data_IF_532264937923
#
_entry.id   IF_532264937923
#
_cell.length_a   1.000
_cell.length_b   1.000
_cell.length_c   1.000
_cell.angle_alpha   90.00
_cell.angle_beta   90.00
_cell.angle_gamma   90.00
#
_symmetry.space_group_name_H-M   'P 1'
#
loop_
_entity.id
_entity.type
_entity.pdbx_description
1 polymer ?
#
# COMPACT_ATOMS: atom_id res chain seq x y z
N UNK A 1 -23.64 -19.90 45.34
CA UNK A 1 -23.34 -20.81 44.45
C UNK A 1 -23.53 -21.92 43.93
N UNK A 2 -23.86 -22.21 42.85
CA UNK A 2 -24.17 -23.32 42.24
C UNK A 2 -22.97 -24.18 42.05
N UNK A 3 -22.54 -25.36 42.53
CA UNK A 3 -21.09 -25.96 42.03
C UNK A 3 -21.11 -27.10 40.74
N UNK A 4 -22.41 -27.11 40.57
CA UNK A 4 -22.42 -27.61 39.00
C UNK A 4 -22.37 -26.73 37.85
N UNK A 5 -22.33 -25.52 37.98
CA UNK A 5 -22.26 -24.51 36.70
C UNK A 5 -21.12 -24.30 37.17
N UNK A 6 -20.31 -23.87 38.19
CA UNK A 6 -19.24 -23.53 37.85
C UNK A 6 -17.63 -24.92 36.71
N UNK A 7 -18.50 -25.84 37.39
CA UNK A 7 -17.65 -27.29 36.96
C UNK A 7 -17.99 -27.24 35.03
N UNK A 8 -19.06 -26.93 34.79
CA UNK A 8 -19.39 -27.14 33.65
C UNK A 8 -18.95 -25.87 32.54
N UNK A 9 -18.70 -24.98 33.43
CA UNK A 9 -17.56 -23.62 32.98
C UNK A 9 -16.09 -23.74 33.20
N UNK A 10 -15.67 -24.70 34.04
CA UNK A 10 -14.38 -25.08 33.58
C UNK A 10 -13.95 -26.00 32.90
N UNK A 11 -14.96 -26.96 32.27
CA UNK A 11 -14.80 -28.29 31.06
C UNK A 11 -15.15 -27.45 30.02
N UNK A 12 -15.79 -26.46 30.12
CA UNK A 12 -15.91 -25.83 28.40
C UNK A 12 -14.53 -25.12 28.30
N UNK A 13 -14.00 -24.24 29.40
CA UNK A 13 -12.78 -23.25 29.08
C UNK A 13 -11.66 -24.46 29.06
N UNK A 14 -11.37 -25.23 29.63
CA UNK A 14 -10.52 -26.74 29.12
C UNK A 14 -10.87 -27.02 27.99
N UNK A 15 -11.59 -27.32 27.06
CA UNK A 15 -11.57 -28.20 25.69
C UNK A 15 -11.07 -26.75 24.97
N UNK A 16 -11.97 -25.04 25.30
CA UNK A 16 -11.29 -24.65 24.52
C UNK A 16 -9.20 -24.18 24.29
N UNK A 17 -9.10 -24.42 25.78
CA UNK A 17 -7.42 -24.81 25.81
C UNK A 17 -6.91 -25.58 25.05
N UNK A 18 -7.36 -27.00 24.75
CA UNK A 18 -7.21 -27.77 24.15
C UNK A 18 -7.07 -27.34 22.30
N UNK A 19 -7.46 -26.48 21.95
CA UNK A 19 -7.50 -26.16 20.23
C UNK A 19 -6.24 -25.52 20.00
N UNK A 20 -6.24 -26.00 18.52
CA UNK A 20 -4.53 -26.05 18.18
C UNK A 20 -4.16 -24.43 17.91
N UNK A 21 -5.13 -23.47 18.07
CA UNK A 21 -4.63 -21.89 18.00
C UNK A 21 -5.36 -21.50 18.48
N UNK A 22 -5.10 -20.56 19.94
CA UNK A 22 -5.95 -19.53 20.59
C UNK A 22 -5.67 -18.36 20.03
N UNK A 23 -6.75 -17.43 19.35
CA UNK A 23 -6.62 -16.73 18.76
C UNK A 23 -7.49 -15.74 19.80
N UNK A 24 -8.30 -14.52 19.72
CA UNK A 24 -8.44 -13.20 20.63
C UNK A 24 -9.73 -13.70 20.70
N UNK A 25 -10.51 -14.36 19.52
CA UNK A 25 -12.30 -14.71 20.08
C UNK A 25 -12.35 -16.17 20.72
N UNK A 26 -11.23 -16.92 20.52
CA UNK A 26 -11.01 -18.00 21.99
C UNK A 26 -10.81 -17.61 22.68
N UNK A 27 -10.01 -16.51 23.40
CA UNK A 27 -9.84 -16.13 24.61
C UNK A 27 -10.71 -15.12 25.33
N UNK A 28 -11.16 -14.77 24.52
CA UNK A 28 -12.61 -13.66 24.82
C UNK A 28 -14.18 -14.68 25.32
N UNK A 29 -14.15 -15.98 24.22
CA UNK A 29 -14.89 -16.48 24.83
C UNK A 29 -14.25 -17.58 26.26
N UNK A 30 -13.03 -17.57 26.37
CA UNK A 30 -12.39 -18.32 27.82
C UNK A 30 -12.05 -17.37 29.06
N UNK A 31 -12.68 -16.02 28.25
CA UNK A 31 -12.36 -15.14 30.08
C UNK A 31 -14.10 -14.94 30.16
N UNK A 32 -15.07 -15.24 29.13
CA UNK A 32 -16.80 -15.32 29.15
C UNK A 32 -16.58 -16.42 30.44
N UNK A 33 -16.20 -17.51 30.53
CA UNK A 33 -16.79 -18.78 31.08
C UNK A 33 -15.46 -18.76 32.42
N UNK A 34 -14.86 -18.01 32.39
CA UNK A 34 -13.94 -18.37 33.56
C UNK A 34 -14.52 -16.68 34.61
N UNK A 35 -14.95 -15.65 33.95
CA UNK A 35 -15.35 -14.73 34.78
C UNK A 35 -16.48 -14.71 35.88
N UNK A 36 -15.86 -13.94 36.89
CA UNK A 36 -17.08 -13.94 38.45
C UNK A 36 -16.66 -15.57 38.80
N UNK A 37 -15.80 -16.30 38.87
CA UNK A 37 -15.32 -17.33 39.68
C UNK A 37 -13.99 -17.26 40.62
N UNK A 38 -12.98 -16.17 40.20
CA UNK A 38 -12.37 -15.41 41.31
C UNK A 38 -12.00 -14.41 40.97
N UNK A 39 -11.84 -12.87 42.12
CA UNK A 39 -11.29 -11.75 41.84
C UNK A 39 -9.75 -11.67 40.98
N UNK A 40 -9.01 -12.47 40.79
CA UNK A 40 -7.61 -12.33 40.73
C UNK A 40 -7.62 -12.38 39.31
N UNK A 41 -8.60 -13.76 38.98
CA UNK A 41 -8.46 -14.81 37.94
C UNK A 41 -9.21 -13.63 36.97
N UNK A 42 -10.10 -12.71 37.26
CA UNK A 42 -10.53 -12.01 36.07
C UNK A 42 -9.81 -10.55 36.16
N UNK A 43 -8.92 -9.96 37.26
CA UNK A 43 -7.96 -8.96 36.67
C UNK A 43 -6.89 -9.34 35.93
N UNK A 44 -6.61 -10.69 36.15
CA UNK A 44 -5.09 -11.33 35.29
C UNK A 44 -6.17 -11.45 33.55
N UNK A 45 -7.24 -12.22 33.57
CA UNK A 45 -7.99 -12.16 31.99
C UNK A 45 -8.02 -11.07 31.47
N UNK A 46 -8.08 -9.93 31.73
CA UNK A 46 -8.22 -8.12 32.02
C UNK A 46 -7.31 -8.00 31.42
N UNK A 47 -6.22 -7.98 32.21
CA UNK A 47 -4.83 -7.71 31.78
C UNK A 47 -4.04 -8.30 30.42
N UNK A 48 -4.30 -10.03 30.07
CA UNK A 48 -4.32 -10.30 29.02
C UNK A 48 -5.29 -10.13 28.10
N UNK A 49 -6.42 -9.63 28.04
CA UNK A 49 -7.28 -9.51 26.98
C UNK A 49 -7.01 -8.10 26.50
N UNK A 50 -6.16 -6.99 27.17
CA UNK A 50 -5.65 -5.71 27.05
C UNK A 50 -4.15 -6.20 25.73
N UNK A 51 -3.68 -6.86 26.28
CA UNK A 51 -2.20 -7.19 25.67
C UNK A 51 -2.52 -7.73 24.79
N UNK A 52 -3.28 -9.12 24.23
CA UNK A 52 -3.90 -9.57 23.25
C UNK A 52 -4.64 -8.36 22.25
N UNK A 53 -5.23 -7.50 22.45
CA UNK A 53 -5.57 -6.81 21.54
C UNK A 53 -4.48 -5.50 20.96
N UNK A 54 -3.38 -5.91 22.16
CA UNK A 54 -2.33 -5.00 21.40
C UNK A 54 -1.79 -5.27 20.25
N UNK A 55 -1.41 -7.13 20.72
CA UNK A 55 -0.78 -7.81 19.45
C UNK A 55 -1.48 -8.08 18.15
N UNK A 56 -3.15 -8.25 18.57
CA UNK A 56 -3.73 -7.96 17.33
C UNK A 56 -3.65 -6.80 16.30
N UNK A 57 -3.85 -5.46 17.45
CA UNK A 57 -3.45 -4.37 16.31
C UNK A 57 -1.97 -4.43 15.96
N UNK A 58 -0.90 -4.71 16.48
CA UNK A 58 0.30 -5.18 15.38
C UNK A 58 0.32 -5.86 14.57
N UNK A 59 -0.33 -7.08 14.36
CA UNK A 59 -0.68 -8.36 13.30
C UNK A 59 -1.51 -7.78 12.28
N UNK A 60 -2.09 -6.87 12.44
CA UNK A 60 -3.16 -6.03 11.73
C UNK A 60 -2.58 -4.44 10.68
N UNK A 61 -1.26 -4.23 11.68
CA UNK A 61 -0.65 -2.91 11.07
C UNK A 61 -1.25 -1.80 11.55
N UNK A 62 -2.14 -1.74 12.77
CA UNK A 62 -2.93 -0.72 13.36
C UNK A 62 -2.09 -0.57 14.69
N UNK A 63 -0.43 -0.51 14.26
CA UNK A 63 0.98 -0.01 15.62
C UNK A 63 0.29 1.94 15.57
N UNK A 64 -0.42 2.71 14.68
CA UNK A 64 -0.47 3.88 14.78
C UNK A 64 -1.26 3.82 15.79
N UNK A 65 -2.32 3.48 16.36
CA UNK A 65 -3.33 3.73 17.62
C UNK A 65 -2.49 3.45 18.53
N UNK A 66 -1.65 2.69 18.95
CA UNK A 66 -0.50 2.27 19.83
C UNK A 66 0.79 3.53 20.37
N UNK A 67 0.76 4.17 19.18
CA UNK A 67 1.81 5.12 19.65
C UNK A 67 0.90 5.97 19.73
N UNK A 68 -0.58 6.32 18.99
CA UNK A 68 -1.42 7.48 19.64
C UNK A 68 -1.49 8.03 21.42
N UNK A 69 -1.93 6.71 21.83
CA UNK A 69 -2.19 6.20 22.93
C UNK A 69 -1.10 6.50 24.04
N UNK A 70 0.40 6.02 23.44
CA UNK A 70 1.33 6.64 24.25
C UNK A 70 1.88 8.10 24.57
N UNK A 71 1.31 8.94 23.54
CA UNK A 71 2.14 10.37 23.19
C UNK A 71 1.41 10.95 24.60
N UNK A 72 2.47 11.64 25.37
CA UNK A 72 2.34 12.65 26.51
C UNK A 72 1.20 13.70 25.79
N UNK A 73 0.08 14.18 26.91
CA UNK A 73 -0.88 14.84 26.60
C UNK A 73 -0.62 16.20 27.86
N UNK A 74 0.49 16.91 28.30
CA UNK A 74 0.29 17.34 29.54
C UNK A 74 0.19 18.95 29.46
N UNK A 75 0.64 19.47 27.73
CA UNK A 75 0.60 20.65 27.12
C UNK A 75 -0.76 20.86 26.51
N UNK A 76 -0.98 22.19 26.52
CA UNK A 76 -2.14 22.85 25.21
C UNK A 76 -1.44 22.50 24.26
N UNK A 77 -0.31 22.90 23.66
CA UNK A 77 0.49 22.39 22.61
C UNK A 77 0.30 20.60 22.25
N UNK A 78 0.91 19.62 22.97
CA UNK A 78 0.84 18.80 22.88
C UNK A 78 -0.52 18.52 22.84
N UNK A 79 -1.69 18.32 23.42
CA UNK A 79 -3.40 18.54 22.84
C UNK A 79 -3.11 18.50 21.64
N UNK A 80 -2.82 19.53 20.87
CA UNK A 80 -2.95 19.97 19.36
C UNK A 80 -2.49 19.76 18.90
N UNK A 81 -1.18 19.21 18.98
CA UNK A 81 -0.73 18.07 17.82
C UNK A 81 -0.91 16.95 18.27
N UNK A 82 -1.55 16.24 19.07
CA UNK A 82 -2.19 15.10 19.08
C UNK A 82 -3.53 15.15 18.13
N UNK A 83 -4.41 15.97 18.54
CA UNK A 83 -5.29 15.94 17.91
C UNK A 83 -5.24 16.00 16.47
N UNK A 84 -4.01 17.33 16.13
CA UNK A 84 -3.70 16.99 15.02
C UNK A 84 -3.11 15.38 14.11
N UNK A 85 -2.51 15.21 14.88
CA UNK A 85 -2.22 13.36 13.93
C UNK A 85 -3.13 12.55 14.70
N UNK A 86 -4.06 12.47 15.16
CA UNK A 86 -5.78 11.48 15.20
C UNK A 86 -6.16 12.04 14.22
N UNK A 87 -6.67 13.62 13.93
CA UNK A 87 -7.24 14.01 12.69
C UNK A 87 -6.84 13.42 11.10
N UNK A 88 -5.50 13.54 10.97
CA UNK A 88 -4.89 13.52 9.82
C UNK A 88 -4.85 11.75 9.83
N UNK A 89 -4.46 11.06 11.19
CA UNK A 89 -5.04 9.87 11.07
C UNK A 89 -6.14 8.99 10.29
N UNK A 90 -7.22 9.69 10.88
CA UNK A 90 -8.52 9.35 10.72
C UNK A 90 -8.98 9.74 9.16
N UNK A 91 -8.39 11.01 8.64
CA UNK A 91 -8.54 11.00 7.42
C UNK A 91 -7.73 10.15 6.48
N UNK A 92 -6.60 9.85 7.20
CA UNK A 92 -5.41 8.86 6.17
C UNK A 92 -6.80 7.58 6.59
N UNK A 93 -7.22 6.84 7.06
CA UNK A 93 -7.93 5.33 7.07
C UNK A 93 -9.01 5.94 6.55
N UNK A 94 -9.99 6.82 6.52
CA UNK A 94 -10.85 6.99 5.86
C UNK A 94 -10.77 7.51 4.31
N UNK A 95 -9.64 7.43 3.91
CA UNK A 95 -9.13 8.12 2.50
C UNK A 95 -8.97 6.41 1.97
N UNK A 96 -7.94 5.53 3.06
CA UNK A 96 -7.83 4.05 2.52
C UNK A 96 -8.89 3.59 2.10
N UNK A 97 -10.35 3.59 3.25
CA UNK A 97 -11.00 2.73 2.86
C UNK A 97 -12.05 3.26 1.58
N UNK A 98 -12.00 4.38 1.03
CA UNK A 98 -12.40 5.53 -0.10
C UNK A 98 -11.98 5.12 -1.43
N UNK A 99 -10.58 4.79 -1.13
CA UNK A 99 -9.48 4.15 -2.34
C UNK A 99 -10.38 2.60 -2.48
N UNK A 100 -10.33 1.95 -1.40
CA UNK A 100 -10.77 -0.05 -2.09
C UNK A 100 -12.00 0.16 -2.29
N UNK A 101 -13.13 1.08 -1.77
CA UNK A 101 -14.53 1.52 -2.50
C UNK A 101 -14.28 1.42 -3.36
N UNK A 102 -13.60 2.76 -4.13
CA UNK A 102 -13.96 3.34 -5.91
C UNK A 102 -12.91 2.07 -6.15
N UNK A 103 -11.88 1.40 -6.04
CA UNK A 103 -11.52 0.09 -6.73
C UNK A 103 -12.44 -1.12 -6.93
N UNK A 104 -13.27 -1.39 -6.06
CA UNK A 104 -13.97 -2.47 -5.82
C UNK A 104 -15.68 -2.22 -7.18
N UNK A 105 -15.81 -0.73 -6.52
CA UNK A 105 -16.67 -0.50 -7.83
C UNK A 105 -16.43 -0.26 -9.01
N UNK A 106 -14.84 -0.04 -9.43
CA UNK A 106 -14.68 0.33 -11.06
C UNK A 106 -14.41 -1.26 -11.19
N UNK A 107 -13.92 -2.39 -10.59
CA UNK A 107 -13.64 -3.62 -11.10
C UNK A 107 -14.86 -4.33 -11.13
N UNK A 108 -16.04 -3.94 -10.25
CA UNK A 108 -17.25 -4.32 -10.75
C UNK A 108 -17.78 -3.95 -12.23
N UNK A 109 -17.51 -2.73 -12.35
CA UNK A 109 -18.10 -2.13 -13.12
C UNK A 109 -16.91 -2.73 -14.37
N UNK A 110 -15.96 -3.03 -14.60
CA UNK A 110 -14.98 -3.23 -16.01
C UNK A 110 -15.48 -5.06 -16.34
N UNK A 111 -16.20 -5.39 -15.34
CA UNK A 111 -16.45 -6.75 -15.62
C UNK A 111 -18.30 -7.15 -16.01
N UNK A 112 -18.92 -5.59 -16.00
CA UNK A 112 -20.48 -5.42 -16.33
C UNK A 112 -20.13 -4.50 -17.65
N UNK A 113 -20.72 -5.33 -18.72
CA UNK A 113 -20.50 -4.55 -20.15
C UNK A 113 -21.42 -3.29 -19.95
N UNK A 114 -20.36 -2.47 -20.95
CA UNK A 114 -20.55 -1.04 -21.63
C UNK A 114 -20.94 0.23 -20.93
N UNK A 115 -22.64 -0.47 -20.09
CA UNK A 115 -23.53 0.72 -19.09
C UNK A 115 -22.82 0.40 -17.56
N UNK A 116 -22.04 -0.59 -16.74
CA UNK A 116 -21.41 -0.32 -15.92
C UNK A 116 -20.67 0.90 -15.52
N UNK A 117 -19.93 1.58 -16.26
CA UNK A 117 -18.37 2.26 -16.05
C UNK A 117 -18.99 3.42 -15.43
N UNK A 118 -20.19 4.01 -16.48
CA UNK A 118 -20.96 5.33 -16.48
C UNK A 118 -21.65 5.29 -15.18
N UNK A 119 -22.52 4.58 -14.57
CA UNK A 119 -22.75 4.32 -13.39
C UNK A 119 -21.91 4.08 -12.03
N UNK A 120 -20.98 3.88 -12.10
CA UNK A 120 -19.59 3.68 -11.33
C UNK A 120 -19.01 5.46 -11.09
N UNK A 121 -18.99 5.88 -12.13
CA UNK A 121 -18.03 7.48 -11.99
C UNK A 121 -19.61 7.97 -11.54
N UNK A 122 -20.71 7.93 -12.04
CA UNK A 122 -21.71 8.62 -11.40
C UNK A 122 -21.72 8.30 -9.59
N UNK A 123 -21.95 7.30 -8.97
CA UNK A 123 -21.65 7.25 -7.85
C UNK A 123 -20.77 7.70 -7.07
N UNK A 124 -19.23 7.62 -7.74
CA UNK A 124 -18.23 8.88 -7.41
C UNK A 124 -18.34 9.97 -6.72
N UNK A 125 -18.93 10.22 -8.51
CA UNK A 125 -19.33 12.28 -8.44
C UNK A 125 -20.16 12.58 -7.24
N UNK A 126 -21.81 11.30 -6.85
CA UNK A 126 -22.08 11.70 -5.96
C UNK A 126 -21.52 11.92 -4.77
N UNK A 127 -21.21 11.06 -4.56
CA UNK A 127 -20.10 10.83 -2.92
C UNK A 127 -19.52 12.33 -3.04
N UNK A 128 -18.74 12.31 -4.04
CA UNK A 128 -17.65 13.70 -3.94
C UNK A 128 -18.46 14.98 -3.54
N UNK A 129 -19.31 15.11 -3.76
CA UNK A 129 -20.46 16.27 -3.01
C UNK A 129 -21.11 16.35 -1.88
N UNK A 130 -20.20 15.43 -0.67
CA UNK A 130 -20.42 15.21 0.18
C UNK A 130 -19.89 15.56 1.31
N UNK A 131 -20.16 15.34 2.66
CA UNK A 131 -19.09 16.01 3.31
C UNK A 131 -17.72 15.67 3.60
N UNK A 132 -17.65 14.22 3.01
CA UNK A 132 -16.00 13.73 2.34
C UNK A 132 -15.73 13.69 1.35
N UNK A 133 -16.59 15.07 0.12
CA UNK A 133 -16.32 14.84 -0.87
C UNK A 133 -14.75 15.49 -1.15
N UNK A 134 -13.94 15.89 -0.38
CA UNK A 134 -12.53 15.72 -0.65
C UNK A 134 -11.89 14.75 -0.25
N UNK A 135 -12.16 13.92 0.17
CA UNK A 135 -11.09 12.12 0.51
C UNK A 135 -11.76 11.65 -0.71
N UNK A 136 -13.37 11.61 -1.31
CA UNK A 136 -13.92 11.04 -2.41
C UNK A 136 -12.70 11.11 -3.78
N UNK A 137 -12.36 12.79 -3.52
CA UNK A 137 -12.21 13.00 -5.08
C UNK A 137 -10.09 12.72 -4.95
N UNK A 138 -9.81 12.82 -3.78
CA UNK A 138 -8.11 12.54 -3.91
C UNK A 138 -8.22 10.58 -3.65
N UNK A 139 -9.13 9.94 -3.63
CA UNK A 139 -9.03 8.58 -3.72
C UNK A 139 -9.50 8.46 -4.89
N UNK A 140 -10.50 8.98 -6.15
CA UNK A 140 -10.55 9.07 -7.21
C UNK A 140 -10.07 8.74 -7.69
N UNK A 141 -8.36 10.12 -7.87
CA UNK A 141 -7.28 10.38 -8.17
C UNK A 141 -6.28 9.36 -8.16
N UNK A 142 -6.32 8.56 -6.56
CA UNK A 142 -5.38 7.70 -6.81
C UNK A 142 -5.83 6.57 -7.48
N UNK A 143 -7.01 5.96 -7.26
CA UNK A 143 -7.65 4.95 -8.09
C UNK A 143 -7.56 5.36 -9.97
N UNK A 144 -7.27 6.63 -10.45
CA UNK A 144 -7.30 6.79 -11.69
C UNK A 144 -6.10 6.13 -11.81
N UNK A 145 -4.66 6.77 -11.25
CA UNK A 145 -3.61 6.40 -11.71
C UNK A 145 -3.02 5.20 -11.70
N UNK A 146 -3.65 3.92 -10.64
CA UNK A 146 -3.98 3.00 -10.84
C UNK A 146 -4.42 2.08 -12.00
N UNK A 147 -5.96 2.41 -12.06
CA UNK A 147 -6.74 1.99 -13.09
C UNK A 147 -5.72 2.48 -14.63
N UNK A 148 -5.34 3.45 -14.82
CA UNK A 148 -4.71 4.11 -16.24
C UNK A 148 -2.97 3.52 -16.12
N UNK A 149 -2.58 2.55 -15.45
CA UNK A 149 -1.52 2.34 -15.44
C UNK A 149 -0.92 1.93 -16.44
N UNK A 150 0.30 2.31 -17.00
CA UNK A 150 0.85 1.66 -17.93
C UNK A 150 2.39 1.06 -18.17
N UNK A 151 2.26 -0.19 -19.19
CA UNK A 151 3.59 -1.22 -18.53
C UNK A 151 4.57 -0.69 -19.37
N UNK A 152 5.86 -1.05 -19.27
CA UNK A 152 7.17 -0.45 -19.63
C UNK A 152 7.63 -1.59 -19.71
N UNK A 153 7.96 -2.37 -21.23
CA UNK A 153 8.44 -3.87 -21.24
C UNK A 153 9.79 -3.16 -21.14
N UNK A 154 11.02 -3.86 -20.36
CA UNK A 154 12.37 -3.28 -20.11
C UNK A 154 13.05 -5.03 -20.48
N UNK A 155 13.58 -4.59 -21.77
CA UNK A 155 14.55 -5.61 -22.42
C UNK A 155 16.23 -5.43 -22.51
N UNK A 156 16.68 -6.77 -21.39
CA UNK A 156 18.02 -6.65 -21.33
C UNK A 156 18.92 -7.48 -22.49
N UNK A 157 19.30 -6.68 -24.15
CA UNK A 157 19.78 -6.40 -25.18
C UNK A 157 21.37 -6.88 -24.96
N UNK A 158 22.27 -7.53 -24.25
CA UNK A 158 23.33 -8.16 -24.17
C UNK A 158 24.21 -7.89 -23.09
N UNK A 159 23.16 -6.76 -21.79
CA UNK A 159 23.86 -6.54 -21.02
C UNK A 159 24.36 -7.47 -19.55
N UNK A 160 25.08 -7.47 -18.86
CA UNK A 160 25.16 -8.40 -17.81
C UNK A 160 23.19 -8.03 -16.97
N UNK A 161 23.11 -8.84 -15.96
CA UNK A 161 22.15 -8.98 -15.67
C UNK A 161 21.75 -8.28 -14.94
N UNK A 162 20.70 -6.98 -15.12
CA UNK A 162 20.73 -5.66 -14.26
C UNK A 162 19.49 -5.95 -13.36
N UNK A 163 19.99 -5.89 -12.00
CA UNK A 163 19.55 -5.89 -10.93
C UNK A 163 18.89 -4.66 -10.78
N UNK A 164 17.24 -4.33 -10.08
CA UNK A 164 16.71 -3.20 -10.27
C UNK A 164 17.00 -2.31 -8.46
N UNK A 165 17.92 -1.56 -8.88
CA UNK A 165 18.84 -0.95 -7.56
C UNK A 165 18.25 0.45 -7.58
N UNK A 166 16.59 0.05 -6.83
CA UNK A 166 15.53 1.33 -6.57
C UNK A 166 14.76 1.27 -5.66
N UNK A 167 14.89 1.43 -4.14
CA UNK A 167 13.41 1.55 -3.15
C UNK A 167 13.48 3.09 -3.56
N UNK A 168 11.91 3.09 -3.99
CA UNK A 168 10.93 4.52 -4.36
C UNK A 168 10.84 4.48 -2.70
N UNK A 169 11.19 5.53 -2.15
CA UNK A 169 11.57 6.12 -0.56
C UNK A 169 9.57 6.29 -0.26
N UNK A 170 8.66 6.65 -1.45
CA UNK A 170 7.54 6.51 -0.99
C UNK A 170 6.67 5.44 -1.85
N UNK A 171 5.59 4.39 -1.29
CA UNK A 171 4.58 3.98 -2.24
C UNK A 171 4.02 4.43 -3.22
N UNK A 172 4.40 5.05 -4.52
CA UNK A 172 2.95 5.84 -5.59
C UNK A 172 2.20 4.87 -6.23
N UNK A 173 0.82 4.93 -5.80
CA UNK A 173 -0.62 3.96 -5.87
C UNK A 173 0.24 4.17 -8.11
N UNK A 174 0.03 2.83 -8.97
CA UNK A 174 0.00 2.37 -9.76
C UNK A 174 1.96 1.91 -10.29
N UNK A 175 2.44 2.27 -9.27
CA UNK A 175 3.63 1.66 -9.74
C UNK A 175 5.04 1.18 -9.03
N UNK A 176 4.76 -0.26 -9.89
CA UNK A 176 5.61 -1.68 -9.86
C UNK A 176 6.64 -1.65 -10.37
N UNK A 177 7.63 -1.69 -9.96
CA UNK A 177 8.74 -1.65 -10.53
C UNK A 177 9.34 -3.09 -10.29
N UNK A 178 9.97 -3.51 -11.29
CA UNK A 178 10.31 -5.19 -11.43
C UNK A 178 11.41 -5.55 -10.03
N UNK A 179 11.11 -6.47 -9.20
CA UNK A 179 11.94 -6.69 -8.21
C UNK A 179 13.28 -7.61 -8.61
N UNK A 180 12.66 -8.69 -9.44
CA UNK A 180 13.65 -9.58 -9.76
C UNK A 180 14.56 -9.00 -11.04
N UNK A 181 15.93 -9.53 -10.79
CA UNK A 181 17.15 -9.67 -12.27
C UNK A 181 16.58 -9.82 -13.08
N UNK A 182 16.90 -9.16 -14.25
CA UNK A 182 16.92 -9.10 -15.29
C UNK A 182 17.63 -9.89 -15.88
N UNK A 183 17.87 -11.01 -16.87
CA UNK A 183 19.22 -11.75 -17.55
C UNK A 183 19.28 -11.15 -18.14
N UNK A 184 20.72 -11.47 -18.80
CA UNK A 184 21.36 -11.05 -20.00
C UNK A 184 20.04 -11.69 -21.35
N UNK A 185 19.41 -10.52 -22.10
CA UNK A 185 18.60 -11.45 -23.14
C UNK A 185 16.78 -11.52 -22.83
N UNK A 186 17.13 -11.29 -21.34
CA UNK A 186 15.77 -11.44 -20.95
C UNK A 186 15.29 -10.28 -20.74
N UNK A 187 13.35 -10.04 -20.16
CA UNK A 187 12.94 -8.96 -20.20
C UNK A 187 12.44 -8.80 -18.78
N UNK A 188 11.94 -7.51 -18.40
CA UNK A 188 10.88 -7.69 -16.98
C UNK A 188 9.79 -6.73 -17.59
N UNK A 189 8.87 -6.42 -17.08
CA UNK A 189 7.74 -5.56 -16.77
C UNK A 189 7.53 -4.68 -15.85
N UNK A 190 7.85 -2.99 -15.96
CA UNK A 190 7.33 -2.17 -15.03
C UNK A 190 6.12 -1.38 -15.61
N UNK A 191 5.30 -1.08 -14.57
CA UNK A 191 4.28 -0.55 -14.65
C UNK A 191 3.88 1.02 -14.04
N UNK A 192 3.71 1.85 -14.57
CA UNK A 192 3.65 3.24 -14.69
C UNK A 192 2.44 3.86 -14.76
N UNK A 193 1.65 5.18 -13.70
CA UNK A 193 0.89 5.56 -13.81
C UNK A 193 1.29 6.74 -15.52
N UNK A 194 0.28 6.84 -16.05
CA UNK A 194 0.08 7.50 -17.46
C UNK A 194 0.98 9.56 -17.56
N UNK A 195 2.29 9.31 -16.70
CA UNK A 195 2.52 10.60 -16.38
C UNK A 195 3.70 11.02 -17.36
N UNK A 196 4.22 12.44 -17.45
CA UNK A 196 5.71 13.05 -18.01
C UNK A 196 6.80 12.18 -17.11
N UNK A 197 7.58 12.57 -17.90
CA UNK A 197 9.21 11.89 -17.13
C UNK A 197 10.08 12.45 -18.36
N UNK A 198 10.92 13.35 -17.63
CA UNK A 198 12.11 13.85 -18.36
C UNK A 198 12.92 12.87 -17.90
N UNK A 199 13.86 12.84 -19.05
CA UNK A 199 14.59 11.81 -19.35
C UNK A 199 16.39 12.85 -19.53
N UNK A 200 17.24 13.00 -19.00
CA UNK A 200 18.38 13.63 -19.19
C UNK A 200 19.32 12.61 -18.99
N UNK A 201 20.46 11.53 -20.10
CA UNK A 201 20.93 11.21 -20.41
C UNK A 201 22.15 11.94 -21.37
N UNK A 202 21.94 12.98 -21.11
CA UNK A 202 23.42 14.13 -21.62
C UNK A 202 24.60 13.68 -21.30
N UNK A 203 24.71 13.00 -19.89
CA UNK A 203 25.69 12.63 -19.61
C UNK A 203 26.43 10.94 -19.30
N UNK A 204 27.67 10.49 -20.30
CA UNK A 204 28.09 9.44 -20.83
C UNK A 204 27.64 8.12 -19.37
N UNK A 205 27.61 7.94 -18.33
CA UNK A 205 27.67 7.08 -17.41
C UNK A 205 26.18 7.44 -16.55
N UNK A 206 25.50 8.42 -16.58
CA UNK A 206 24.45 8.97 -15.96
C UNK A 206 23.07 8.93 -16.88
N UNK A 207 22.32 8.58 -16.05
CA UNK A 207 20.68 8.96 -16.63
C UNK A 207 19.81 9.31 -15.30
N UNK A 208 19.04 10.74 -15.69
CA UNK A 208 18.37 11.49 -14.62
C UNK A 208 16.87 11.45 -15.61
N UNK A 209 15.95 10.55 -14.35
CA UNK A 209 15.10 10.60 -14.76
C UNK A 209 14.06 11.61 -12.96
N UNK A 210 13.47 13.26 -13.97
CA UNK A 210 12.39 13.78 -13.23
C UNK A 210 11.28 13.32 -13.84
N UNK A 211 10.27 13.48 -12.82
CA UNK A 211 8.99 13.37 -12.61
C UNK A 211 8.31 13.98 -11.16
N UNK A 212 7.12 14.36 -11.26
CA UNK A 212 6.63 15.41 -10.21
C UNK A 212 7.22 16.14 -9.51
N UNK A 213 8.49 16.70 -9.79
CA UNK A 213 9.44 17.55 -9.07
C UNK A 213 10.29 16.17 -8.16
N UNK A 214 9.95 15.07 -8.47
CA UNK A 214 11.72 13.63 -8.12
C UNK A 214 12.35 13.87 -8.81
N UNK A 215 13.39 13.50 -8.75
CA UNK A 215 14.60 13.29 -9.23
C UNK A 215 15.14 11.90 -9.14
N UNK A 216 15.59 11.20 -9.68
CA UNK A 216 16.11 9.84 -9.68
C UNK A 216 17.42 9.87 -10.82
N UNK A 217 18.27 9.35 -9.73
CA UNK A 217 19.76 8.92 -10.71
C UNK A 217 20.05 7.99 -10.86
N UNK A 218 20.29 7.44 -12.11
CA UNK A 218 20.58 6.11 -12.68
C UNK A 218 22.03 6.07 -12.95
N UNK A 219 22.86 5.22 -12.18
CA UNK A 219 24.70 5.26 -12.77
C UNK A 219 24.29 4.01 -14.24
N UNK A 220 24.90 4.11 -15.06
CA UNK A 220 25.30 2.99 -16.20
C UNK A 220 26.78 2.82 -15.61
N UNK A 221 26.94 1.40 -15.58
CA UNK A 221 28.06 0.61 -14.98
C UNK A 221 29.30 0.95 -16.45
N UNK A 222 28.49 1.58 -17.63
CA UNK A 222 29.26 1.76 -19.01
C UNK A 222 28.88 2.71 -19.85
N UNK A 223 29.57 3.68 -20.39
CA UNK A 223 29.13 4.36 -21.54
C UNK A 223 28.73 3.83 -22.58
N UNK A 224 28.93 2.63 -22.88
CA UNK A 224 28.76 2.07 -24.00
C UNK A 224 27.38 0.80 -23.86
N UNK A 225 26.07 1.46 -22.59
CA UNK A 225 25.15 1.42 -22.68
C UNK A 225 24.23 1.85 -23.28
N UNK A 226 23.79 1.52 -24.44
CA UNK A 226 22.68 2.16 -25.20
C UNK A 226 21.39 1.90 -24.67
N UNK A 227 20.18 2.89 -24.62
CA UNK A 227 19.06 2.97 -24.23
C UNK A 227 18.18 3.79 -25.14
N UNK A 228 17.41 2.67 -25.71
CA UNK A 228 16.47 2.42 -26.31
C UNK A 228 14.77 3.06 -25.98
N UNK A 229 14.59 3.74 -26.18
CA UNK A 229 12.73 3.72 -26.23
C UNK A 229 11.81 4.22 -26.53
N UNK A 230 11.25 3.53 -27.01
CA UNK A 230 10.00 3.20 -28.22
C UNK A 230 10.69 3.51 -29.45
N UNK A 231 12.00 3.04 -29.98
CA UNK A 231 12.90 2.72 -30.97
C UNK A 231 13.44 4.25 -30.83
N UNK A 232 13.42 5.28 -29.94
CA UNK A 232 13.99 6.36 -30.24
C UNK A 232 15.29 5.98 -29.11
N UNK A 233 15.98 6.69 -29.62
CA UNK A 233 17.98 6.33 -28.58
C UNK A 233 17.73 7.53 -27.32
N UNK A 234 18.17 7.40 -26.54
CA UNK A 234 18.08 8.09 -25.50
C UNK A 234 19.23 8.92 -24.66
N UNK A 235 20.30 7.97 -25.36
CA UNK A 235 21.86 9.01 -25.04
C UNK A 235 22.51 9.98 -25.49
N UNK A 236 22.87 10.87 -24.65
CA UNK A 236 23.19 12.43 -25.29
C UNK A 236 22.04 13.17 -25.24
N UNK A 237 21.15 13.24 -24.93
CA UNK A 237 19.77 13.98 -25.44
C UNK A 237 18.86 13.87 -23.86
N UNK A 238 18.31 15.33 -23.94
CA UNK A 238 17.44 15.90 -22.62
C UNK A 238 16.13 15.64 -23.55
N UNK A 239 15.21 14.60 -23.08
CA UNK A 239 13.67 14.69 -23.82
C UNK A 239 12.88 14.26 -22.75
N UNK A 240 11.56 14.67 -22.99
CA UNK A 240 10.19 14.50 -22.67
C UNK A 240 9.42 13.37 -23.16
N UNK A 241 9.38 12.34 -21.93
CA UNK A 241 8.68 10.89 -22.59
C UNK A 241 7.14 11.15 -21.75
N UNK A 242 6.14 10.85 -22.90
CA UNK A 242 4.52 10.87 -22.44
C UNK A 242 4.39 9.40 -22.02
N UNK A 243 4.11 8.61 -21.01
CA UNK A 243 3.77 7.64 -20.63
C UNK A 243 2.35 7.36 -20.80
N UNK A 244 1.53 8.52 -20.67
CA UNK A 244 0.30 8.33 -21.75
C UNK A 244 0.00 7.98 -23.08
N UNK A 245 1.04 8.09 -23.92
CA UNK A 245 0.78 8.19 -25.40
C UNK A 245 0.25 7.07 -25.58
N UNK A 246 0.43 5.79 -24.98
CA UNK A 246 0.05 4.39 -25.33
C UNK A 246 0.10 3.61 -24.18
N UNK A 247 -0.58 2.38 -24.09
CA UNK A 247 -0.99 1.62 -23.21
C UNK A 247 0.33 0.69 -22.85
N UNK A 248 1.19 0.37 -23.51
CA UNK A 248 2.48 -0.04 -23.36
C UNK A 248 3.83 1.04 -24.13
N UNK A 249 4.97 0.40 -23.73
CA UNK A 249 6.54 1.36 -23.64
C UNK A 249 7.01 0.06 -23.63
N UNK A 250 8.32 0.30 -24.43
CA UNK A 250 9.43 -0.49 -24.69
C UNK A 250 10.47 0.18 -24.43
N UNK A 251 11.60 -0.15 -23.02
CA UNK A 251 12.93 0.08 -22.90
C UNK A 251 13.65 -1.28 -23.32
N UNK A 252 14.88 -0.71 -23.99
CA UNK A 252 15.56 -1.89 -24.25
C UNK A 252 17.54 -0.91 -23.65
N UNK A 253 18.10 -1.98 -22.78
CA UNK A 253 19.32 -1.84 -22.84
C UNK A 253 19.89 -2.57 -23.80
N UNK A 254 20.75 -2.13 -24.42
CA UNK A 254 21.87 -2.72 -25.32
C UNK A 254 23.30 -2.22 -25.11
N UNK A 255 24.05 -3.26 -24.23
CA UNK A 255 25.34 -3.35 -24.54
C UNK A 255 26.10 -4.17 -25.45
N UNK A 256 27.31 -3.68 -26.22
CA UNK A 256 28.16 -3.74 -27.16
C UNK A 256 29.27 -4.71 -26.97
#
# INVERSE_FOLDING_TARGET
MNYQSIEKRLEAAGQLLQAKEINRATFESLRSFLSGIHPRTDQLLESVSRELKHVEHMQKGDTIDLVIESMPEMTPEQKKRKKAILLFLKFWNDLKTEVSRIEKELGQAKSAKSHGTTRAMGRIWAGAKGPLGLITLVAAGIVALKVTEVSIVIKNAGCRPMTPVGSVAVNIPGLLLPSETIPTGGEAVAKLPPIQVSVDATSPNQVRLTMYGLTYNFSLESSDIRLIFDGKVLNGSNTSLNLGSQKQHTLIAQCK
#
